data_IF_788165517630
#
_entry.id   IF_788165517630
#
_cell.length_a   1.000
_cell.length_b   1.000
_cell.length_c   1.000
_cell.angle_alpha   90.00
_cell.angle_beta   90.00
_cell.angle_gamma   90.00
#
_symmetry.space_group_name_H-M   'P 1'
#
loop_
_entity.id
_entity.type
_entity.pdbx_description
1 polymer ?
#
# COMPACT_ATOMS: atom_id res chain seq x y z
N UNK A 1 -42.83 -10.00 -19.11
CA UNK A 1 -41.85 -9.30 -19.24
C UNK A 1 -41.70 -9.30 -17.45
N UNK A 2 -40.30 -10.12 -17.71
CA UNK A 2 -39.96 -10.45 -16.24
C UNK A 2 -38.81 -9.51 -15.41
N UNK A 3 -39.98 -9.44 -14.52
CA UNK A 3 -39.75 -8.42 -13.27
C UNK A 3 -38.69 -8.50 -12.67
N UNK A 4 -37.24 -8.08 -12.84
CA UNK A 4 -36.13 -9.08 -11.99
C UNK A 4 -36.17 -7.88 -10.49
N UNK A 5 -37.06 -8.95 -9.60
CA UNK A 5 -36.86 -8.56 -8.12
C UNK A 5 -35.67 -7.94 -7.48
N UNK A 6 -35.57 -6.29 -7.21
CA UNK A 6 -34.57 -5.75 -7.04
C UNK A 6 -33.72 -6.62 -5.80
N UNK A 7 -32.32 -6.23 -5.44
CA UNK A 7 -31.65 -6.83 -4.64
C UNK A 7 -32.15 -6.13 -3.42
N UNK A 8 -31.94 -6.76 -1.95
CA UNK A 8 -32.06 -6.42 -0.79
C UNK A 8 -31.33 -5.15 -0.25
N UNK A 9 -32.06 -3.98 0.38
CA UNK A 9 -30.90 -2.90 0.98
C UNK A 9 -30.24 -3.73 2.13
N UNK A 10 -30.33 -4.44 2.17
CA UNK A 10 -29.29 -5.37 3.90
C UNK A 10 -27.62 -5.86 2.50
N UNK A 11 -28.52 -6.33 1.11
CA UNK A 11 -27.17 -7.49 0.64
C UNK A 11 -26.61 -5.45 -0.06
N UNK A 12 -26.96 -4.68 -0.26
CA UNK A 12 -25.95 -3.96 -1.16
C UNK A 12 -25.99 -3.04 -0.22
N UNK A 13 -25.88 -3.23 1.12
CA UNK A 13 -25.32 -2.50 1.98
C UNK A 13 -24.23 -3.29 2.54
N UNK A 14 -24.33 -4.53 2.23
CA UNK A 14 -22.93 -5.36 2.57
C UNK A 14 -22.22 -5.91 1.98
N UNK A 15 -22.50 -5.00 0.83
CA UNK A 15 -21.73 -5.48 -0.54
C UNK A 15 -20.79 -4.42 -0.42
N UNK A 16 -21.75 -3.13 -0.75
CA UNK A 16 -20.69 -1.56 -0.52
C UNK A 16 -20.08 -1.51 0.52
N UNK A 17 -20.11 -1.67 1.97
CA UNK A 17 -19.11 -2.13 3.33
C UNK A 17 -18.17 -2.93 2.68
N UNK A 18 -18.41 -3.85 2.05
CA UNK A 18 -16.92 -4.86 1.65
C UNK A 18 -16.22 -4.15 0.80
N UNK A 19 -16.88 -3.61 -0.51
CA UNK A 19 -15.86 -2.68 -1.08
C UNK A 19 -15.73 -1.42 -1.10
N UNK A 20 -15.85 -1.13 -0.05
CA UNK A 20 -15.15 0.09 1.45
C UNK A 20 -14.36 -0.41 1.36
N UNK A 21 -13.95 -1.45 2.53
CA UNK A 21 -13.18 -2.28 3.14
C UNK A 21 -11.85 -2.73 1.99
N UNK A 22 -12.29 -2.81 0.94
CA UNK A 22 -11.34 -3.73 -0.10
C UNK A 22 -10.49 -2.29 -0.66
N UNK A 23 -11.47 -1.14 -1.07
CA UNK A 23 -10.42 -0.10 -1.66
C UNK A 23 -9.79 0.73 -0.30
N UNK A 24 -9.82 0.37 0.91
CA UNK A 24 -9.52 1.10 1.91
C UNK A 24 -8.07 0.07 2.09
N UNK A 25 -8.31 -0.88 2.13
CA UNK A 25 -7.06 -1.84 2.15
C UNK A 25 -5.44 -1.57 1.17
N UNK A 26 -5.91 -1.06 -0.63
CA UNK A 26 -5.81 -0.91 -1.41
C UNK A 26 -5.00 0.07 -1.57
N UNK A 27 -6.00 1.16 -1.05
CA UNK A 27 -5.44 2.59 -0.66
C UNK A 27 -4.07 2.57 0.18
N UNK A 28 -4.15 1.51 1.48
CA UNK A 28 -3.35 1.94 2.13
C UNK A 28 -2.13 0.64 1.97
N UNK A 29 -2.19 -0.04 1.24
CA UNK A 29 -0.87 -0.55 -0.01
C UNK A 29 -0.54 0.25 -0.82
N UNK A 30 -1.12 1.25 -1.54
CA UNK A 30 -0.51 1.90 -2.35
C UNK A 30 0.27 3.08 -1.63
N UNK A 31 -0.29 4.08 -0.81
CA UNK A 31 0.72 5.06 0.39
C UNK A 31 2.33 4.62 0.68
N UNK A 32 1.77 3.53 1.20
CA UNK A 32 3.23 1.86 1.58
C UNK A 32 4.14 2.01 0.71
N UNK A 33 3.45 1.13 -0.36
CA UNK A 33 4.55 0.53 -1.58
C UNK A 33 4.87 2.13 -2.77
N UNK A 34 3.82 2.83 -2.49
CA UNK A 34 4.02 3.93 -3.69
C UNK A 34 5.47 5.34 -3.53
N UNK A 35 5.59 5.37 -1.91
CA UNK A 35 7.06 6.08 -1.56
C UNK A 35 6.94 6.03 -0.41
N UNK A 36 8.25 6.24 0.13
CA UNK A 36 8.86 6.34 1.58
C UNK A 36 8.10 7.45 2.27
N UNK A 37 7.02 5.78 3.60
CA UNK A 37 6.34 6.84 4.35
C UNK A 37 6.79 8.00 5.02
N UNK A 38 6.78 9.26 5.21
CA UNK A 38 6.74 10.11 5.77
C UNK A 38 5.86 10.09 7.39
N UNK A 39 6.11 11.29 8.28
CA UNK A 39 5.90 11.61 9.98
C UNK A 39 4.21 11.17 9.48
N UNK A 40 3.83 11.95 8.57
CA UNK A 40 2.01 12.33 7.96
C UNK A 40 1.53 11.02 7.85
N UNK A 41 2.38 10.15 7.04
CA UNK A 41 1.87 8.82 6.58
C UNK A 41 1.76 7.47 7.72
N UNK A 42 2.99 7.93 8.71
CA UNK A 42 3.14 6.49 9.72
C UNK A 42 1.80 6.95 10.74
N UNK A 43 1.56 8.56 10.96
CA UNK A 43 0.45 9.38 12.25
C UNK A 43 -1.22 8.87 11.82
N UNK A 44 -1.24 8.39 10.40
CA UNK A 44 -2.35 7.92 9.79
C UNK A 44 -2.33 6.32 10.33
N UNK A 45 -1.42 5.95 9.57
CA UNK A 45 -1.43 4.48 9.70
C UNK A 45 -1.10 4.11 11.37
N UNK A 46 -1.26 4.60 11.93
CA UNK A 46 -0.68 4.72 13.94
C UNK A 46 -2.67 4.74 13.99
N UNK A 47 -3.05 5.64 13.64
CA UNK A 47 -4.23 5.47 14.06
C UNK A 47 -5.88 4.70 13.62
N UNK A 48 -5.02 3.40 12.56
CA UNK A 48 -5.69 2.56 12.20
C UNK A 48 -6.33 2.14 12.94
N UNK A 49 -8.08 1.55 12.95
CA UNK A 49 -8.86 0.65 13.99
C UNK A 49 -8.44 -0.49 13.77
N UNK A 50 -7.68 -1.59 14.59
CA UNK A 50 -7.94 -2.76 14.59
C UNK A 50 -9.36 -3.43 14.19
N UNK A 51 -9.46 -4.45 13.45
CA UNK A 51 -11.15 -5.09 12.54
C UNK A 51 -10.57 -6.72 13.17
N UNK A 52 -11.83 -7.33 13.33
CA UNK A 52 -12.00 -8.63 13.95
C UNK A 52 -11.82 -10.00 12.96
N UNK A 53 -11.05 -9.41 11.76
CA UNK A 53 -10.66 -10.72 10.83
C UNK A 53 -9.37 -10.60 10.74
N UNK A 54 -8.66 -11.64 10.51
CA UNK A 54 -7.48 -11.56 9.97
C UNK A 54 -6.82 -10.37 9.14
N UNK A 55 -6.96 -10.11 8.48
CA UNK A 55 -6.46 -8.69 7.79
C UNK A 55 -6.58 -7.26 8.71
N UNK A 56 -7.44 -7.27 9.76
CA UNK A 56 -7.82 -6.72 10.60
C UNK A 56 -6.97 -6.32 11.56
N UNK A 57 -6.41 -7.87 11.70
CA UNK A 57 -5.43 -7.82 12.87
C UNK A 57 -4.40 -7.40 12.36
N UNK A 58 -4.28 -7.53 11.54
CA UNK A 58 -2.67 -7.34 10.63
C UNK A 58 -2.35 -6.09 11.06
N UNK A 59 -3.72 -5.27 10.24
CA UNK A 59 -3.42 -3.66 10.00
C UNK A 59 -3.38 -2.84 11.75
N UNK A 60 -3.77 -3.49 12.83
CA UNK A 60 -3.56 -3.18 14.24
C UNK A 60 -2.22 -3.59 14.64
N UNK A 61 -1.44 -4.26 14.05
CA UNK A 61 -0.12 -4.34 14.31
C UNK A 61 0.47 -3.67 13.89
N UNK A 62 0.10 -3.32 12.46
CA UNK A 62 0.83 -2.39 11.58
C UNK A 62 1.00 -0.80 12.43
N UNK A 63 -0.55 -0.48 12.66
CA UNK A 63 -1.09 1.01 13.88
C UNK A 63 0.08 0.85 14.66
N UNK A 64 0.44 -0.78 15.39
CA UNK A 64 1.20 -0.64 16.57
C UNK A 64 2.65 -0.38 16.41
N UNK A 65 3.49 -0.66 15.38
CA UNK A 65 4.55 -0.14 14.93
C UNK A 65 4.55 0.74 14.62
N UNK A 66 4.00 1.49 13.84
CA UNK A 66 4.05 2.71 12.95
C UNK A 66 3.88 3.77 14.25
N UNK A 67 3.47 3.51 15.26
CA UNK A 67 3.56 4.19 17.10
C UNK A 67 4.82 4.54 17.23
N UNK A 68 5.91 3.32 16.81
CA UNK A 68 6.87 3.36 17.68
C UNK A 68 8.06 3.44 17.16
N UNK A 69 8.04 3.12 15.52
CA UNK A 69 8.76 3.43 14.47
C UNK A 69 9.26 4.87 14.01
N UNK A 70 10.23 5.40 13.63
CA UNK A 70 10.61 6.95 13.47
C UNK A 70 10.59 6.80 11.91
N UNK A 71 10.26 8.06 11.17
CA UNK A 71 10.22 7.95 9.78
C UNK A 71 11.90 7.94 9.65
N UNK A 72 13.04 8.28 10.05
CA UNK A 72 14.07 8.14 9.42
C UNK A 72 14.49 7.04 9.67
N UNK A 73 14.25 5.44 10.56
CA UNK A 73 14.50 4.12 10.17
C UNK A 73 13.41 3.76 9.23
N UNK A 74 12.30 4.59 9.14
CA UNK A 74 11.10 3.64 7.61
C UNK A 74 11.82 4.17 6.45
N UNK A 75 12.68 5.06 6.30
CA UNK A 75 13.01 5.40 5.02
C UNK A 75 14.35 5.05 5.00
N UNK A 76 15.52 4.57 5.95
CA UNK A 76 16.61 3.56 5.68
C UNK A 76 15.91 2.18 5.17
N UNK A 77 14.71 1.28 5.96
CA UNK A 77 14.37 0.30 5.57
C UNK A 77 12.89 0.32 4.07
N UNK A 78 12.85 1.22 3.75
CA UNK A 78 12.15 1.34 2.69
C UNK A 78 13.84 1.41 1.25
N UNK A 79 14.18 2.48 1.76
CA UNK A 79 15.79 2.31 0.53
C UNK A 79 16.56 0.89 1.31
N UNK A 80 16.56 0.47 1.70
CA UNK A 80 17.38 -1.15 1.60
C UNK A 80 15.92 -2.25 1.00
N UNK A 81 14.54 -1.89 1.07
CA UNK A 81 14.23 -2.82 0.29
C UNK A 81 13.71 -2.92 -1.13
N UNK A 82 13.40 -1.57 -1.51
CA UNK A 82 13.31 -0.79 -2.86
C UNK A 82 14.42 -0.14 -3.94
N UNK A 83 15.60 0.33 -2.89
CA UNK A 83 16.40 1.31 -3.64
C UNK A 83 18.26 0.61 -3.52
N UNK A 84 18.65 -0.07 -2.91
CA UNK A 84 19.35 -0.48 -2.13
C UNK A 84 20.66 -1.64 -3.77
N UNK A 85 21.56 -1.24 -3.78
CA UNK A 85 22.31 -1.46 -4.65
C UNK A 85 22.85 -2.89 -4.19
N UNK A 86 22.44 -3.76 -5.56
CA UNK A 86 22.44 -5.27 -5.08
C UNK A 86 21.90 -6.38 -5.41
N UNK A 87 20.81 -6.25 -4.68
CA UNK A 87 19.40 -7.56 -4.44
C UNK A 87 18.58 -6.50 -3.64
N UNK A 88 17.82 -6.04 -4.20
CA UNK A 88 16.40 -5.38 -3.49
C UNK A 88 15.63 -6.86 -2.93
N UNK A 89 14.88 -7.40 -2.10
CA UNK A 89 14.36 -8.48 -1.27
C UNK A 89 13.09 -8.26 -2.03
N UNK A 90 12.62 -7.06 -2.32
CA UNK A 90 11.25 -6.95 -2.64
C UNK A 90 11.31 -5.94 -4.14
N UNK A 91 11.05 -6.74 -5.13
CA UNK A 91 10.75 -5.82 -6.56
C UNK A 91 9.01 -4.73 -6.45
N UNK A 92 8.85 -3.67 -6.63
CA UNK A 92 7.17 -2.88 -6.36
C UNK A 92 6.50 -3.46 -7.54
N UNK A 93 7.24 -3.81 -8.70
CA UNK A 93 6.35 -4.39 -9.83
C UNK A 93 5.82 -5.67 -10.06
N UNK A 94 4.36 -6.03 -9.94
CA UNK A 94 3.78 -7.26 -9.74
C UNK A 94 4.11 -8.17 -11.44
N UNK A 95 4.80 -7.62 -12.46
CA UNK A 95 5.21 -8.22 -13.34
C UNK A 95 6.61 -8.47 -13.00
N UNK A 96 7.30 -8.58 -12.26
CA UNK A 96 8.32 -9.05 -12.03
C UNK A 96 8.24 -10.46 -11.49
N UNK A 97 7.27 -10.69 -10.16
CA UNK A 97 6.69 -11.89 -9.76
C UNK A 97 5.81 -12.53 -10.81
N UNK A 98 5.23 -12.09 -11.94
CA UNK A 98 4.84 -13.01 -13.03
C UNK A 98 5.31 -13.34 -14.20
N UNK A 99 6.47 -12.73 -14.25
CA UNK A 99 7.13 -13.28 -15.93
C UNK A 99 8.91 -13.44 -15.53
N UNK A 100 9.29 -12.99 -14.29
CA UNK A 100 10.46 -12.87 -14.36
C UNK A 100 11.75 -11.77 -14.72
N UNK A 101 10.96 -10.68 -15.19
CA UNK A 101 11.86 -9.69 -15.66
C UNK A 101 10.99 -8.55 -15.39
N UNK A 102 11.78 -7.59 -14.75
CA UNK A 102 11.28 -6.21 -14.75
C UNK A 102 10.80 -5.29 -16.27
N UNK A 103 9.69 -5.00 -16.52
CA UNK A 103 9.60 -4.78 -18.08
C UNK A 103 10.90 -4.12 -18.68
N UNK A 104 10.49 -4.69 -19.94
CA UNK A 104 11.27 -4.67 -20.95
C UNK A 104 10.96 -2.54 -21.46
N UNK A 105 12.40 -2.82 -21.52
CA UNK A 105 13.34 -1.23 -21.39
C UNK A 105 12.91 -0.15 -20.39
N UNK A 106 13.99 0.68 -19.98
CA UNK A 106 14.75 1.22 -18.78
C UNK A 106 14.24 2.57 -18.30
N UNK A 107 13.42 3.32 -17.67
CA UNK A 107 13.08 4.48 -17.06
C UNK A 107 13.43 4.56 -15.53
N UNK A 108 14.86 4.75 -15.35
CA UNK A 108 15.57 5.55 -14.50
C UNK A 108 16.98 5.87 -14.55
N UNK A 109 17.75 6.68 -15.46
CA UNK A 109 18.62 6.97 -15.48
C UNK A 109 18.40 8.34 -14.69
N UNK A 110 18.96 8.94 -13.80
CA UNK A 110 19.13 10.29 -13.39
C UNK A 110 18.09 11.04 -12.21
N UNK A 111 18.62 10.59 -10.93
CA UNK A 111 18.97 12.03 -10.08
C UNK A 111 19.82 13.11 -10.73
N UNK A 112 19.72 14.05 -11.55
CA UNK A 112 19.77 14.88 -11.99
C UNK A 112 19.12 16.11 -13.22
N UNK A 113 19.24 17.47 -12.71
CA UNK A 113 18.51 18.29 -13.14
C UNK A 113 16.81 18.16 -13.17
N UNK A 114 16.16 18.86 -11.68
CA UNK A 114 15.44 20.07 -11.99
C UNK A 114 16.09 21.24 -10.73
N UNK A 115 16.82 21.39 -10.44
CA UNK A 115 17.09 22.91 -10.12
C UNK A 115 17.66 23.86 -11.35
N UNK A 116 17.36 25.50 -11.81
CA UNK A 116 17.11 26.12 -12.48
C UNK A 116 16.40 25.67 -13.50
N UNK A 117 14.93 26.20 -14.18
CA UNK A 117 15.00 27.31 -14.47
C UNK A 117 13.44 27.49 -13.90
#
# INVERSE_FOLDING_TARGET
>A
MSTAEPFSEDVVHAASAGETARAGTYRLLALLLGDTPGKEVLDIVANLPPGDTQIGHNIGELAARARTITPAAVAREYHNLFVGLGEGELIPYGSYYLSGFLHEKPLAFGKFLLSVV
#
